data_IF_033783199064
#
_entry.id   IF_033783199064
#
_cell.length_a   1.000
_cell.length_b   1.000
_cell.length_c   1.000
_cell.angle_alpha   90.00
_cell.angle_beta   90.00
_cell.angle_gamma   90.00
#
_symmetry.space_group_name_H-M   'P 1'
#
loop_
_entity.id
_entity.type
_entity.pdbx_description
1 polymer ?
#
# COMPACT_ATOMS: atom_id res chain seq x y z
N UNK A 1 7.45 24.02 9.72
CA UNK A 1 7.70 23.69 9.70
C UNK A 1 7.44 22.76 9.70
N UNK A 2 6.93 22.12 9.82
CA UNK A 2 7.22 21.73 10.07
C UNK A 2 7.13 21.06 10.15
N UNK A 3 7.32 20.64 9.73
CA UNK A 3 7.97 20.06 9.49
C UNK A 3 8.49 19.25 9.56
N UNK A 4 8.33 19.75 9.39
CA UNK A 4 9.26 19.04 9.49
C UNK A 4 9.45 18.12 9.64
N UNK A 5 9.04 18.33 10.73
CA UNK A 5 9.33 17.50 10.72
C UNK A 5 9.42 16.28 10.81
N UNK A 6 9.48 15.64 10.25
CA UNK A 6 9.63 14.63 10.05
C UNK A 6 10.83 14.36 8.72
N UNK A 7 11.15 15.31 8.06
CA UNK A 7 11.97 15.07 6.60
C UNK A 7 13.22 14.38 7.24
N UNK A 8 13.86 14.59 8.14
CA UNK A 8 14.94 14.17 8.20
C UNK A 8 14.74 12.70 8.94
N UNK A 9 13.11 11.99 9.12
CA UNK A 9 13.20 10.76 9.73
C UNK A 9 12.21 9.95 9.01
N UNK A 10 12.48 8.54 8.36
CA UNK A 10 11.64 7.98 7.57
C UNK A 10 10.52 7.31 8.58
N UNK A 11 9.98 6.55 8.45
CA UNK A 11 8.92 6.28 9.15
C UNK A 11 9.82 4.55 9.47
N UNK A 12 9.39 3.45 10.76
CA UNK A 12 9.99 2.34 10.58
C UNK A 12 9.81 1.60 9.64
N UNK A 13 10.40 1.57 8.70
CA UNK A 13 9.17 0.44 7.42
C UNK A 13 10.28 -0.63 8.13
N UNK A 14 9.41 -1.90 7.62
CA UNK A 14 9.48 -3.24 7.85
C UNK A 14 9.57 -4.15 6.53
N UNK A 15 9.23 -3.30 5.47
CA UNK A 15 8.10 -4.32 4.31
C UNK A 15 7.28 -5.17 4.41
N UNK A 16 6.40 -4.85 5.87
CA UNK A 16 5.14 -5.60 5.64
C UNK A 16 3.95 -5.07 4.70
N UNK A 17 3.00 -6.15 4.20
CA UNK A 17 2.01 -5.93 3.24
C UNK A 17 1.14 -4.70 4.20
N UNK A 18 1.06 -4.21 3.31
CA UNK A 18 -0.37 -2.97 3.55
C UNK A 18 -1.63 -3.45 3.16
N UNK A 19 -2.89 -3.63 3.70
CA UNK A 19 -4.06 -4.37 3.23
C UNK A 19 -4.51 -3.08 2.29
N UNK A 20 -5.13 -3.80 1.46
CA UNK A 20 -5.66 -3.11 0.27
C UNK A 20 -6.86 -2.53 0.87
N UNK A 21 -7.66 -2.51 1.65
CA UNK A 21 -8.90 -1.67 2.24
C UNK A 21 -8.31 -1.06 3.04
N UNK A 22 -7.05 -1.12 3.75
CA UNK A 22 -6.24 0.06 4.13
C UNK A 22 -5.98 1.09 3.34
N UNK A 23 -5.27 0.87 2.50
CA UNK A 23 -4.92 1.80 1.12
C UNK A 23 -5.89 2.62 0.44
N UNK A 24 -6.77 1.88 0.15
CA UNK A 24 -8.29 2.44 -0.46
C UNK A 24 -9.18 3.12 0.61
N UNK A 25 -8.53 3.61 1.56
CA UNK A 25 -9.51 4.27 2.98
C UNK A 25 -8.47 5.50 3.06
N UNK A 26 -6.84 5.22 2.57
CA UNK A 26 -5.98 6.72 3.10
C UNK A 26 -6.22 7.37 1.70
N UNK A 27 -6.74 6.55 0.19
CA UNK A 27 -7.08 7.40 -0.67
C UNK A 27 -8.46 8.00 -1.38
N UNK A 28 -9.13 7.31 -0.16
CA UNK A 28 -10.92 7.88 0.02
C UNK A 28 -11.27 7.47 -1.16
N UNK A 29 -11.24 6.49 -1.54
CA UNK A 29 -11.70 4.90 -2.56
C UNK A 29 -11.70 3.78 -1.95
N UNK A 30 -12.54 3.13 -3.10
CA UNK A 30 -12.95 1.44 -2.45
C UNK A 30 -11.99 1.07 -2.99
N UNK A 31 -11.84 -0.40 -2.32
CA UNK A 31 -11.03 -1.16 -1.89
C UNK A 31 -10.90 -1.98 -3.73
N UNK A 32 -12.01 -2.52 -5.08
CA UNK A 32 -12.04 -2.65 -5.81
C UNK A 32 -11.03 -1.57 -6.76
N UNK A 33 -11.16 -0.18 -6.24
CA UNK A 33 -10.34 1.10 -7.34
C UNK A 33 -8.49 0.40 -6.86
N UNK A 34 -8.41 0.27 -5.72
CA UNK A 34 -7.31 -0.27 -5.69
C UNK A 34 -6.87 -1.28 -6.07
N UNK A 35 -7.41 -2.43 -6.27
CA UNK A 35 -7.18 -4.01 -6.71
C UNK A 35 -7.35 -3.48 -8.00
N UNK A 36 -8.02 -2.83 -8.69
CA UNK A 36 -8.00 -2.95 -10.35
C UNK A 36 -7.06 -2.19 -10.86
N UNK A 37 -6.70 -1.48 -9.50
CA UNK A 37 -5.47 0.36 -10.30
C UNK A 37 -3.88 -1.14 -10.34
N UNK A 38 -4.01 -2.07 -9.29
CA UNK A 38 -2.80 -2.62 -9.06
C UNK A 38 -2.53 -3.89 -9.98
N UNK A 39 -4.09 -4.17 -10.29
CA UNK A 39 -4.06 -5.50 -11.48
C UNK A 39 -3.64 -4.81 -12.52
N UNK A 40 -3.84 -3.31 -12.97
CA UNK A 40 -3.48 -2.87 -14.42
C UNK A 40 -2.19 -2.24 -14.62
N UNK A 41 -1.66 -2.76 -13.37
CA UNK A 41 -0.52 -1.97 -13.33
C UNK A 41 -0.55 -0.45 -12.96
N UNK A 42 -1.25 0.23 -12.87
CA UNK A 42 -1.37 1.44 -12.75
C UNK A 42 -0.57 2.20 -11.68
N UNK A 43 -1.12 1.70 -10.06
CA UNK A 43 -0.69 1.95 -9.17
C UNK A 43 1.07 1.70 -9.31
N UNK A 44 2.08 2.30 -8.41
CA UNK A 44 3.35 2.06 -8.46
C UNK A 44 3.75 1.10 -7.23
N UNK A 45 3.10 1.35 -5.80
CA UNK A 45 3.16 0.58 -4.63
C UNK A 45 3.01 -0.66 -3.96
N UNK A 46 2.41 -0.79 -4.86
CA UNK A 46 2.97 -2.50 -5.26
C UNK A 46 2.29 -3.43 -6.26
N UNK A 47 1.99 -4.56 -6.12
CA UNK A 47 1.64 -5.69 -7.30
C UNK A 47 0.41 -6.47 -7.24
N UNK A 48 -0.06 -7.16 -7.78
CA UNK A 48 -1.21 -7.92 -7.83
C UNK A 48 -0.22 -9.33 -8.64
N UNK A 49 -0.38 -10.36 -7.54
CA UNK A 49 -0.10 -11.41 -8.66
C UNK A 49 -0.99 -12.56 -8.72
N UNK A 50 -1.34 -13.49 -9.95
CA UNK A 50 -2.82 -14.50 -10.28
C UNK A 50 -2.18 -15.72 -9.76
N UNK A 51 -2.67 -16.39 -8.66
CA UNK A 51 -2.36 -17.35 -8.91
C UNK A 51 -2.52 -18.14 -9.95
N UNK A 52 -1.51 -19.19 -10.40
CA UNK A 52 -1.94 -20.25 -11.34
C UNK A 52 -2.86 -21.44 -11.02
N UNK A 53 -3.41 -20.94 -12.00
CA UNK A 53 -4.98 -22.51 -11.81
C UNK A 53 -6.06 -21.57 -11.05
N UNK A 54 -6.10 -20.10 -10.71
CA UNK A 54 -6.97 -19.45 -9.75
C UNK A 54 -7.47 -18.12 -10.62
N UNK A 55 -8.33 -17.97 -9.90
CA UNK A 55 -8.99 -16.44 -10.25
C UNK A 55 -8.50 -15.51 -9.61
N UNK A 56 -7.83 -16.11 -8.25
CA UNK A 56 -7.50 -14.97 -7.37
C UNK A 56 -6.29 -14.15 -7.39
N UNK A 57 -6.00 -13.18 -6.93
CA UNK A 57 -5.14 -12.37 -7.14
C UNK A 57 -4.55 -12.55 -5.55
N UNK A 58 -3.11 -12.42 -5.58
CA UNK A 58 -2.73 -11.85 -4.28
C UNK A 58 -2.13 -10.55 -3.91
N UNK A 59 -2.19 -9.59 -3.36
CA UNK A 59 -2.19 -8.41 -3.05
C UNK A 59 -0.54 -7.93 -2.55
N UNK A 60 0.47 -7.04 -2.76
CA UNK A 60 1.71 -7.05 -1.76
C UNK A 60 1.77 -5.80 -2.03
N UNK A 61 1.82 -5.00 -1.21
CA UNK A 61 2.14 -3.59 -1.25
C UNK A 61 2.59 -2.76 -0.01
N UNK A 62 4.32 -3.10 -0.38
CA UNK A 62 5.35 -2.38 0.90
C UNK A 62 4.66 -1.17 1.49
N UNK A 63 5.41 -1.30 3.14
CA UNK A 63 4.52 -0.07 3.12
C UNK A 63 5.65 0.95 3.03
N UNK A 64 6.70 1.03 3.32
CA UNK A 64 7.56 1.67 2.04
C UNK A 64 7.10 2.31 1.39
N UNK A 65 6.95 1.69 0.08
CA UNK A 65 6.13 1.83 -1.12
C UNK A 65 5.10 2.43 -1.36
N UNK A 66 3.95 2.35 -0.23
CA UNK A 66 2.72 2.44 -0.40
C UNK A 66 3.24 4.27 0.29
N UNK A 67 4.30 4.39 1.17
CA UNK A 67 4.58 5.68 1.87
C UNK A 67 5.01 6.97 0.80
N UNK A 68 5.98 6.11 0.00
CA UNK A 68 6.83 6.64 -0.74
C UNK A 68 5.80 7.11 -1.89
N UNK A 69 4.62 6.40 -2.23
CA UNK A 69 3.38 7.00 -3.64
C UNK A 69 2.61 8.06 -3.11
N UNK A 70 2.42 7.39 -1.85
CA UNK A 70 0.48 8.26 -1.19
C UNK A 70 1.17 8.83 -0.32
N UNK A 71 2.03 8.82 0.05
CA UNK A 71 2.43 9.48 1.58
C UNK A 71 1.96 8.78 2.73
N UNK A 72 1.04 7.59 3.23
CA UNK A 72 0.83 6.76 4.08
C UNK A 72 1.49 6.32 4.93
N UNK A 73 1.61 5.79 6.17
CA UNK A 73 2.10 4.90 6.55
C UNK A 73 1.46 4.99 8.09
N UNK A 74 1.12 3.97 8.75
CA UNK A 74 0.78 3.52 9.67
C UNK A 74 1.44 2.64 10.55
N UNK A 75 2.15 3.20 11.95
CA UNK A 75 3.41 1.99 12.97
C UNK A 75 2.21 0.97 13.30
N UNK A 76 1.10 1.06 13.80
CA UNK A 76 -0.11 -0.16 13.98
C UNK A 76 -0.76 -0.87 13.17
N UNK A 77 -0.53 -0.67 11.57
CA UNK A 77 -1.35 -1.88 11.14
C UNK A 77 -0.80 -2.95 11.18
N UNK A 78 -1.34 -3.66 11.11
CA UNK A 78 -1.09 -5.02 11.74
C UNK A 78 -1.97 -5.71 10.17
N UNK A 79 -0.92 -6.78 10.18
CA UNK A 79 -1.54 -7.93 8.90
C UNK A 79 -1.07 -8.99 9.43
N UNK A 80 -2.38 -9.54 9.69
CA UNK A 80 -2.62 -10.94 10.28
C UNK A 80 -2.58 -11.21 11.18
#
# INVERSE_FOLDING_TARGET
MGESQNYGKMPPFTGRNVPVTEIARAMHKDAQHVRVGLQQGIFKFGYAVKLEGSNEYNYYCPDRKVWEEIGYFNPESHVG
#
